data_IF_748467503901
#
_entry.id   IF_748467503901
#
_cell.length_a   1.000
_cell.length_b   1.000
_cell.length_c   1.000
_cell.angle_alpha   90.00
_cell.angle_beta   90.00
_cell.angle_gamma   90.00
#
_symmetry.space_group_name_H-M   'P 1'
#
loop_
_entity.id
_entity.type
_entity.pdbx_description
1 polymer ?
#
# COMPACT_ATOMS: atom_id res chain seq x y z
N UNK A 1 -10.33 8.08 -7.02
CA UNK A 1 -10.66 6.55 -6.78
C UNK A 1 -9.89 6.28 -5.48
N UNK A 2 -8.66 5.92 -5.34
CA UNK A 2 -7.69 6.12 -4.35
C UNK A 2 -8.34 6.68 -3.38
N UNK A 3 -8.23 7.65 -3.45
CA UNK A 3 -8.52 8.38 -1.66
C UNK A 3 -9.83 8.00 -1.48
N UNK A 4 -10.55 8.08 -2.05
CA UNK A 4 -11.94 7.51 -1.40
C UNK A 4 -12.09 6.25 -0.84
N UNK A 5 -11.43 5.22 -1.28
CA UNK A 5 -11.14 3.84 -0.71
C UNK A 5 -10.35 3.79 0.36
N UNK A 6 -9.10 4.86 0.73
CA UNK A 6 -8.16 5.34 1.75
C UNK A 6 -9.24 5.73 2.82
N UNK A 7 -9.97 6.83 2.72
CA UNK A 7 -10.62 7.79 3.54
C UNK A 7 -11.91 6.83 4.31
N UNK A 8 -12.41 5.97 3.02
CA UNK A 8 -13.52 4.89 3.89
C UNK A 8 -12.94 3.64 5.03
N UNK A 9 -11.88 3.15 4.10
CA UNK A 9 -10.79 2.23 5.25
C UNK A 9 -10.55 3.07 6.67
N UNK A 10 -10.18 4.09 7.06
CA UNK A 10 -10.02 4.89 8.00
C UNK A 10 -11.59 5.14 8.49
N UNK A 11 -12.60 5.69 7.89
CA UNK A 11 -13.70 5.77 9.05
C UNK A 11 -14.38 4.46 9.11
N UNK A 12 -13.91 3.52 8.67
CA UNK A 12 -14.68 2.58 8.97
C UNK A 12 -13.63 1.94 10.12
N UNK A 13 -12.36 2.21 10.47
CA UNK A 13 -11.51 1.59 11.68
C UNK A 13 -12.16 2.31 12.70
N UNK A 14 -12.29 3.65 12.31
CA UNK A 14 -12.46 5.10 13.45
C UNK A 14 -14.15 4.05 14.12
N UNK A 15 -14.94 4.32 13.32
CA UNK A 15 -16.27 3.91 13.73
C UNK A 15 -16.34 2.00 14.10
N UNK A 16 -15.74 1.76 13.83
CA UNK A 16 -16.04 -0.25 14.11
C UNK A 16 -14.67 -0.87 14.57
N UNK A 17 -13.40 0.07 14.96
CA UNK A 17 -12.13 -0.61 15.59
C UNK A 17 -11.80 -1.36 14.08
N UNK A 18 -12.47 -1.30 13.21
CA UNK A 18 -10.86 -2.49 12.05
C UNK A 18 -9.94 -1.83 11.48
N UNK A 19 -9.23 -2.80 12.12
CA UNK A 19 -7.61 -2.55 11.65
C UNK A 19 -7.34 -2.98 10.06
N UNK A 20 -6.37 -2.23 9.36
CA UNK A 20 -6.22 -1.92 8.17
C UNK A 20 -4.22 -1.69 8.07
N UNK A 21 -3.95 -2.06 6.93
CA UNK A 21 -2.56 -1.24 6.21
C UNK A 21 -2.62 -1.01 5.29
N UNK A 22 -1.47 -0.20 4.51
CA UNK A 22 -0.86 0.30 3.64
C UNK A 22 0.30 -0.16 3.00
N UNK A 23 0.49 -0.06 1.88
CA UNK A 23 1.73 -0.19 1.30
C UNK A 23 1.88 1.15 0.44
N UNK A 24 2.85 1.71 0.46
CA UNK A 24 3.04 2.92 -0.81
C UNK A 24 4.06 2.35 -1.63
N UNK A 25 3.78 2.41 -2.94
CA UNK A 25 5.09 1.67 -3.86
C UNK A 25 5.33 2.30 -5.23
N UNK A 26 6.53 3.23 -5.01
CA UNK A 26 7.11 4.08 -6.10
C UNK A 26 7.55 3.25 -7.09
N UNK A 27 7.50 3.29 -8.28
CA UNK A 27 7.64 2.67 -9.52
C UNK A 27 8.64 3.91 -10.33
N UNK A 28 9.00 2.62 -11.36
CA UNK A 28 9.85 3.80 -12.37
C UNK A 28 8.49 4.62 -13.38
N UNK A 29 9.00 5.94 -13.71
CA UNK A 29 8.27 6.79 -14.41
C UNK A 29 7.42 6.04 -15.87
N UNK A 30 6.36 5.97 -15.93
CA UNK A 30 5.68 5.43 -16.94
C UNK A 30 5.46 3.89 -16.93
N UNK A 31 5.71 3.07 -15.74
CA UNK A 31 5.18 1.84 -15.55
C UNK A 31 4.32 1.47 -14.34
N UNK A 32 3.69 2.41 -13.80
CA UNK A 32 2.39 2.39 -12.98
C UNK A 32 1.43 1.16 -13.35
N UNK A 33 0.97 1.78 -15.09
CA UNK A 33 0.00 0.83 -15.55
C UNK A 33 0.22 -0.54 -15.69
N UNK A 34 1.55 -1.08 -16.10
CA UNK A 34 1.78 -2.55 -16.19
C UNK A 34 1.79 -3.44 -15.15
N UNK A 35 2.75 -2.21 -14.14
CA UNK A 35 3.11 -3.25 -13.17
C UNK A 35 1.56 -3.39 -11.83
N UNK A 36 0.76 -2.37 -12.33
CA UNK A 36 -0.21 -2.88 -11.23
C UNK A 36 -1.53 -4.17 -11.56
N UNK A 37 -1.24 -4.63 -12.34
CA UNK A 37 -1.86 -6.02 -12.37
C UNK A 37 -0.81 -7.33 -12.02
N UNK A 38 0.28 -6.83 -12.21
CA UNK A 38 1.39 -8.04 -11.92
C UNK A 38 1.37 -7.76 -10.32
N UNK A 39 1.21 -6.45 -9.59
CA UNK A 39 1.07 -6.58 -7.91
C UNK A 39 -0.48 -6.80 -7.41
N UNK A 40 -1.18 -6.62 -8.29
CA UNK A 40 -2.43 -7.01 -7.83
C UNK A 40 -2.36 -9.29 -7.77
N UNK A 41 -2.03 -9.55 -8.83
CA UNK A 41 -2.07 -10.80 -8.92
C UNK A 41 -1.16 -11.44 -7.49
N UNK A 42 -0.02 -10.78 -6.91
CA UNK A 42 0.70 -10.89 -6.36
C UNK A 42 -0.17 -10.47 -4.64
N UNK A 43 -0.94 -10.04 -5.08
CA UNK A 43 -1.90 -9.80 -3.35
C UNK A 43 -2.91 -10.88 -2.72
N UNK A 44 -3.53 -10.84 -1.99
CA UNK A 44 -4.47 -11.46 -1.18
C UNK A 44 -6.12 -10.78 -2.34
N UNK A 45 -7.15 -12.07 -1.70
CA UNK A 45 -8.26 -11.44 -2.44
C UNK A 45 -8.92 -10.09 -2.28
N UNK A 46 -9.07 -9.93 -0.63
CA UNK A 46 -9.19 -8.76 -0.20
C UNK A 46 -8.60 -7.29 -0.65
N UNK A 47 -7.24 -7.76 -0.42
CA UNK A 47 -6.04 -6.59 -0.91
C UNK A 47 -6.68 -5.90 -2.42
N UNK A 48 -6.59 -4.57 -2.41
CA UNK A 48 -6.66 -3.45 -3.41
C UNK A 48 -5.52 -2.55 -3.82
N UNK A 49 -4.89 -2.78 -5.42
CA UNK A 49 -3.49 -2.04 -5.78
C UNK A 49 -4.64 -0.51 -6.53
N UNK A 50 -4.21 0.40 -5.93
CA UNK A 50 -4.73 1.49 -6.97
C UNK A 50 -3.94 2.39 -6.92
N UNK A 51 -3.80 3.02 -7.90
CA UNK A 51 -3.01 4.47 -8.65
C UNK A 51 -3.06 5.75 -7.78
N UNK A 52 -2.20 5.86 -7.09
CA UNK A 52 -1.99 7.15 -6.18
C UNK A 52 -1.73 8.38 -6.76
N UNK A 53 -0.26 8.34 -7.45
CA UNK A 53 0.39 9.36 -7.96
C UNK A 53 1.11 8.62 -9.48
N UNK A 54 1.56 9.38 -10.15
CA UNK A 54 1.94 8.79 -11.66
C UNK A 54 3.12 7.85 -11.51
N UNK A 55 3.51 8.09 -10.69
CA UNK A 55 4.84 7.02 -10.37
C UNK A 55 4.43 6.37 -8.91
N UNK A 56 3.29 6.27 -8.45
CA UNK A 56 3.25 5.63 -6.88
C UNK A 56 1.83 4.70 -7.35
N UNK A 57 1.91 3.41 -6.34
CA UNK A 57 0.92 2.75 -6.17
C UNK A 57 0.15 2.56 -4.95
N UNK A 58 -0.57 2.34 -4.63
CA UNK A 58 -1.40 2.02 -3.02
C UNK A 58 -1.33 0.69 -2.88
N UNK A 59 -1.64 -0.13 -2.16
CA UNK A 59 -2.09 -1.23 -1.40
C UNK A 59 -2.42 -1.45 -0.61
N UNK A 60 -4.20 -1.20 -0.66
CA UNK A 60 -4.84 -1.16 0.65
C UNK A 60 -4.99 -2.43 1.02
N UNK A 61 -4.42 -2.89 2.18
CA UNK A 61 -4.37 -4.32 3.03
C UNK A 61 -5.40 -4.04 4.48
N UNK A 62 -6.97 -4.69 4.33
CA UNK A 62 -8.10 -4.43 5.08
C UNK A 62 -7.68 -5.77 6.09
N UNK A 63 -8.09 -5.42 7.40
CA UNK A 63 -8.03 -6.70 8.24
C UNK A 63 -6.30 -7.25 8.51
N UNK A 64 -5.37 -6.41 8.47
CA UNK A 64 -3.62 -6.09 8.33
C UNK A 64 -3.69 -5.31 9.47
N UNK A 65 -2.86 -5.91 10.42
CA UNK A 65 -1.78 -5.40 11.77
C UNK A 65 -0.43 -5.36 10.76
N UNK A 66 0.48 -4.94 12.26
CA UNK A 66 1.78 -4.36 11.78
C UNK A 66 2.42 -5.27 10.71
N UNK A 67 2.84 -6.66 11.45
CA UNK A 67 3.51 -8.16 10.66
C UNK A 67 2.70 -8.09 9.62
N UNK A 68 1.56 -8.41 9.17
CA UNK A 68 0.80 -8.26 7.44
C UNK A 68 1.53 -7.19 6.88
N UNK A 69 1.62 -6.33 7.18
CA UNK A 69 2.17 -5.11 6.36
C UNK A 69 3.14 -5.25 5.87
N UNK A 70 4.18 -5.77 6.91
CA UNK A 70 5.56 -6.10 6.47
C UNK A 70 6.01 -7.16 5.65
N UNK A 71 5.36 -8.05 5.81
CA UNK A 71 5.00 -9.30 4.61
C UNK A 71 4.69 -8.93 3.47
N UNK A 72 3.52 -8.22 3.09
CA UNK A 72 2.84 -7.49 2.53
C UNK A 72 3.85 -6.55 1.46
N UNK A 73 4.69 -5.92 2.34
CA UNK A 73 5.51 -5.14 1.62
C UNK A 73 6.59 -5.99 0.63
N UNK A 74 7.56 -7.09 1.37
CA UNK A 74 8.09 -8.22 1.09
C UNK A 74 7.62 -8.47 -0.12
N UNK A 75 6.38 -9.29 0.11
CA UNK A 75 6.13 -9.77 -0.90
C UNK A 75 5.73 -9.15 -2.43
N UNK A 76 5.72 -7.47 -2.50
CA UNK A 76 5.25 -7.12 -2.97
C UNK A 76 6.61 -6.63 -4.09
N UNK A 77 7.54 -6.48 -3.27
CA UNK A 77 8.92 -5.66 -3.60
C UNK A 77 9.83 -6.97 -4.59
N UNK A 78 9.06 -8.36 -4.11
CA UNK A 78 10.19 -9.59 -4.56
C UNK A 78 8.97 -9.92 -5.92
N UNK A 79 7.86 -9.32 -6.08
CA UNK A 79 6.42 -9.87 -6.87
C UNK A 79 7.38 -9.09 -8.68
N UNK A 80 7.98 -8.49 -8.76
CA UNK A 80 8.44 -7.96 -9.73
C UNK A 80 9.70 -7.14 -10.36
N UNK A 81 10.73 -8.21 -11.46
CA UNK A 81 11.45 -7.71 -11.78
C UNK A 81 11.99 -6.49 -11.41
N UNK A 82 11.10 -5.47 -11.82
CA UNK A 82 11.38 -4.00 -11.81
C UNK A 82 11.50 -3.47 -10.48
N UNK A 83 13.01 -2.57 -10.66
CA UNK A 83 13.38 -1.87 -8.97
C UNK A 83 12.09 -0.87 -8.88
N UNK A 84 11.62 -1.12 -7.61
CA UNK A 84 10.91 -0.76 -6.56
C UNK A 84 11.28 -0.26 -5.15
N UNK A 85 10.63 1.10 -4.64
CA UNK A 85 10.54 1.38 -3.54
C UNK A 85 9.38 0.89 -2.84
N UNK A 86 9.37 0.62 -1.82
CA UNK A 86 7.89 0.01 -0.91
C UNK A 86 8.39 0.90 0.67
N UNK A 87 7.35 1.14 1.12
CA UNK A 87 7.20 1.02 2.63
C UNK A 87 5.69 1.10 3.22
N UNK A 88 5.47 0.32 4.29
CA UNK A 88 4.20 0.41 4.67
C UNK A 88 4.04 0.95 6.00
N UNK A 89 2.80 0.58 6.54
CA UNK A 89 2.15 1.20 7.79
C UNK A 89 1.17 0.73 7.95
N UNK A 90 0.78 -0.23 9.28
CA UNK A 90 -0.50 -0.60 9.93
C UNK A 90 -1.38 0.90 10.26
N UNK A 91 -2.63 0.82 10.26
CA UNK A 91 -3.05 2.25 10.97
C UNK A 91 -3.12 1.94 12.32
N UNK A 92 -3.28 3.24 13.12
CA UNK A 92 -3.03 3.13 14.58
C UNK A 92 -4.22 4.02 14.82
N UNK A 93 -5.23 4.64 14.58
CA UNK A 93 -6.05 5.50 14.71
C UNK A 93 -5.58 6.89 14.05
N UNK A 94 -4.59 7.02 13.82
CA UNK A 94 -4.02 8.19 12.82
C UNK A 94 -4.91 8.54 11.77
N UNK A 95 -5.01 10.48 11.20
CA UNK A 95 -5.67 11.05 10.11
C UNK A 95 -4.73 9.85 8.33
N UNK A 96 -5.45 9.80 7.65
CA UNK A 96 -5.07 9.16 5.95
C UNK A 96 -3.47 9.88 5.96
N UNK A 97 -3.38 11.44 6.22
CA UNK A 97 -2.09 12.10 6.25
C UNK A 97 -0.97 11.48 6.64
N UNK A 98 -1.27 11.29 8.38
CA UNK A 98 -0.12 10.32 9.14
C UNK A 98 0.28 9.31 8.63
N UNK A 99 -0.69 8.57 8.56
CA UNK A 99 -0.46 7.11 7.82
C UNK A 99 0.84 6.85 6.74
N UNK A 100 0.04 7.78 5.72
CA UNK A 100 0.74 7.73 3.91
C UNK A 100 2.37 8.25 5.00
N UNK A 101 2.37 9.15 5.51
CA UNK A 101 3.68 9.83 6.21
C UNK A 101 4.51 8.64 6.75
N UNK A 102 4.45 8.20 7.47
CA UNK A 102 4.39 6.72 8.12
C UNK A 102 4.96 5.34 7.65
N UNK A 103 4.14 5.86 5.92
CA UNK A 103 4.81 4.10 5.28
C UNK A 103 5.68 4.51 3.95
N UNK A 104 6.37 5.76 4.01
CA UNK A 104 7.52 6.39 3.24
C UNK A 104 7.92 5.30 2.52
N UNK A 105 8.27 5.56 1.10
CA UNK A 105 9.14 4.30 0.61
C UNK A 105 10.56 4.76 0.83
N UNK A 106 11.17 3.37 0.69
CA UNK A 106 12.24 3.18 0.95
C UNK A 106 12.86 2.44 -0.02
N UNK A 107 14.12 3.00 -0.77
CA UNK A 107 15.10 2.51 -2.02
C UNK A 107 15.88 1.19 -1.34
N UNK A 108 15.21 0.15 -1.73
CA UNK A 108 16.93 -0.95 -1.08
C UNK A 108 18.17 -0.72 -1.86
N UNK A 109 19.10 -0.61 -1.04
CA UNK A 109 20.39 -0.18 -1.28
C UNK A 109 21.02 0.96 -1.55
N UNK A 110 19.99 1.55 -1.08
CA UNK A 110 20.86 2.95 -1.68
C UNK A 110 21.47 3.49 -0.73
#
# INVERSE_FOLDING_TARGET
MGRLLLDRLVAEGVRYGRDFALVRIVVPMGTAEGLAPLLTACSRDADVIVRWEADELLALLPATGRPGADQAAQRLLHCVDTPVAVGAAHWVGDTAYDLLSRAEPRRLGA
#
